data_IF_192004923873
#
_entry.id   IF_192004923873
#
_cell.length_a   1.000
_cell.length_b   1.000
_cell.length_c   1.000
_cell.angle_alpha   90.00
_cell.angle_beta   90.00
_cell.angle_gamma   90.00
#
_symmetry.space_group_name_H-M   'P 1'
#
loop_
_entity.id
_entity.type
_entity.pdbx_description
1 polymer ?
#
# COMPACT_ATOMS: atom_id res chain seq x y z
N UNK A 1 -25.33 29.60 -20.10
CA UNK A 1 -26.58 27.96 -20.11
C UNK A 1 -27.66 28.29 -19.71
N UNK A 2 -28.57 27.42 -20.49
CA UNK A 2 -30.25 27.79 -20.36
C UNK A 2 -30.31 27.02 -18.99
N UNK A 3 -31.24 27.57 -18.02
CA UNK A 3 -31.35 26.72 -16.52
C UNK A 3 -32.01 25.53 -16.34
N UNK A 4 -32.93 25.23 -17.48
CA UNK A 4 -33.16 23.74 -17.57
C UNK A 4 -32.38 22.99 -17.64
N UNK A 5 -31.32 23.33 -18.43
CA UNK A 5 -30.24 22.55 -19.09
C UNK A 5 -29.43 21.88 -17.94
N UNK A 6 -28.87 23.07 -17.06
CA UNK A 6 -28.22 22.87 -16.11
C UNK A 6 -29.06 22.59 -15.23
N UNK A 7 -30.43 22.10 -14.71
CA UNK A 7 -31.34 21.27 -13.85
C UNK A 7 -31.17 19.70 -14.44
N UNK A 8 -31.15 19.95 -15.76
CA UNK A 8 -31.05 18.38 -15.85
C UNK A 8 -29.36 17.60 -15.97
N UNK A 9 -28.86 18.60 -16.30
CA UNK A 9 -27.33 17.89 -15.74
C UNK A 9 -27.40 17.45 -14.48
N UNK A 10 -27.91 18.44 -13.65
CA UNK A 10 -28.01 18.12 -11.85
C UNK A 10 -28.31 16.85 -11.45
N UNK A 11 -29.57 16.86 -12.17
CA UNK A 11 -30.91 15.73 -12.01
C UNK A 11 -29.66 14.70 -12.52
N UNK A 12 -29.15 14.53 -13.56
CA UNK A 12 -28.87 13.36 -13.66
C UNK A 12 -27.71 12.50 -13.13
N UNK A 13 -26.48 13.69 -13.04
CA UNK A 13 -25.30 13.43 -11.83
C UNK A 13 -25.79 13.25 -10.93
N UNK A 14 -26.98 13.54 -10.38
CA UNK A 14 -27.42 13.02 -8.51
C UNK A 14 -28.23 11.54 -8.75
N UNK A 15 -28.96 11.36 -10.06
CA UNK A 15 -29.52 10.03 -10.16
C UNK A 15 -28.36 9.04 -10.77
N UNK A 16 -27.38 9.45 -11.31
CA UNK A 16 -26.03 8.85 -11.29
C UNK A 16 -25.13 8.21 -9.89
N UNK A 17 -25.21 9.24 -8.99
CA UNK A 17 -24.47 9.00 -7.49
C UNK A 17 -25.56 8.41 -6.80
N UNK A 18 -26.90 8.00 -7.22
CA UNK A 18 -27.88 6.96 -6.22
C UNK A 18 -27.52 5.73 -7.03
N UNK A 19 -27.03 5.22 -7.98
CA UNK A 19 -26.49 4.10 -8.38
C UNK A 19 -25.35 3.48 -7.63
N UNK A 20 -25.31 2.15 -7.64
CA UNK A 20 -23.76 1.38 -7.01
C UNK A 20 -22.30 2.13 -7.68
N UNK A 21 -22.21 1.99 -8.89
CA UNK A 21 -21.36 2.33 -9.68
C UNK A 21 -21.03 3.47 -9.17
N UNK A 22 -21.77 4.94 -9.41
CA UNK A 22 -21.84 6.29 -8.94
C UNK A 22 -21.51 6.52 -7.92
N UNK A 23 -21.77 5.52 -6.87
CA UNK A 23 -21.36 5.95 -5.53
C UNK A 23 -19.95 5.40 -5.22
N UNK A 24 -19.40 4.57 -5.87
CA UNK A 24 -18.11 4.48 -6.02
C UNK A 24 -17.30 5.32 -6.71
N UNK A 25 -17.85 5.73 -7.81
CA UNK A 25 -17.14 6.86 -8.84
C UNK A 25 -16.90 8.05 -7.53
N UNK A 26 -17.96 8.57 -7.12
CA UNK A 26 -17.96 9.52 -5.80
C UNK A 26 -16.97 9.23 -4.62
N UNK A 27 -16.70 8.10 -4.13
CA UNK A 27 -16.01 7.84 -3.52
C UNK A 27 -14.48 7.99 -4.10
N UNK A 28 -14.35 7.34 -5.16
CA UNK A 28 -13.01 7.74 -5.73
C UNK A 28 -12.62 9.05 -5.64
N UNK A 29 -13.44 10.11 -6.86
CA UNK A 29 -13.59 11.41 -6.70
C UNK A 29 -12.96 12.32 -5.21
N UNK A 30 -13.99 11.50 -4.48
CA UNK A 30 -13.83 12.11 -3.10
C UNK A 30 -12.44 11.82 -2.49
N UNK A 31 -12.02 10.72 -2.06
CA UNK A 31 -11.04 10.19 -2.17
C UNK A 31 -9.13 10.97 -3.02
N UNK A 32 -9.73 11.49 -4.39
CA UNK A 32 -8.86 12.07 -5.15
C UNK A 32 -8.37 13.33 -4.36
N UNK A 33 -9.86 14.28 -4.37
CA UNK A 33 -9.58 15.26 -3.84
C UNK A 33 -9.24 15.71 -2.59
N UNK A 34 -9.68 15.05 -1.28
CA UNK A 34 -8.75 14.79 0.23
C UNK A 34 -7.47 14.35 -0.33
N UNK A 35 -6.52 13.92 -1.22
CA UNK A 35 -5.65 13.49 -0.81
C UNK A 35 -4.61 14.24 -1.54
N UNK A 36 -5.12 14.75 -2.77
CA UNK A 36 -4.47 15.31 -4.00
C UNK A 36 -4.08 16.53 -3.70
N UNK A 37 -2.89 17.13 -3.59
CA UNK A 37 -2.33 18.13 -2.86
C UNK A 37 -3.06 19.58 -3.31
N UNK A 38 -2.99 19.34 -4.88
CA UNK A 38 -3.47 20.72 -5.97
C UNK A 38 -5.10 20.81 -5.83
N UNK A 39 -5.66 20.00 -4.81
CA UNK A 39 -6.77 20.17 -5.04
C UNK A 39 -7.55 21.21 -3.76
N UNK A 40 -7.83 22.37 -3.57
CA UNK A 40 -7.70 23.18 -2.72
C UNK A 40 -9.38 22.78 -2.12
N UNK A 41 -10.13 21.69 -2.90
CA UNK A 41 -11.22 22.08 -1.89
C UNK A 41 -11.61 20.48 -1.19
N UNK A 42 -11.94 20.61 0.08
CA UNK A 42 -11.61 19.03 0.82
C UNK A 42 -13.14 18.99 1.06
N UNK A 43 -14.42 18.39 0.13
CA UNK A 43 -15.59 18.80 0.45
C UNK A 43 -15.92 17.06 1.28
N UNK A 44 -15.32 15.91 1.60
CA UNK A 44 -15.65 15.19 1.95
C UNK A 44 -15.66 15.60 3.87
N UNK A 45 -15.15 16.53 4.32
CA UNK A 45 -15.32 17.03 5.61
C UNK A 45 -16.26 18.26 5.89
N UNK A 46 -17.00 18.46 4.86
CA UNK A 46 -18.19 19.10 5.25
C UNK A 46 -19.40 18.13 4.91
N UNK A 47 -19.40 17.19 4.27
CA UNK A 47 -20.39 16.10 4.36
C UNK A 47 -20.81 14.77 5.25
N UNK A 48 -19.24 14.93 6.06
CA UNK A 48 -19.65 13.89 6.95
C UNK A 48 -18.90 13.88 8.30
N UNK A 49 -19.37 13.63 9.27
CA UNK A 49 -19.22 13.40 11.21
C UNK A 49 -17.74 13.06 10.99
N UNK A 50 -16.59 13.65 11.37
CA UNK A 50 -15.57 13.12 12.17
C UNK A 50 -15.95 11.74 12.55
N UNK A 51 -14.79 11.10 12.36
CA UNK A 51 -14.37 9.31 12.82
C UNK A 51 -13.85 9.76 14.14
N UNK A 52 -14.32 8.61 15.17
CA UNK A 52 -13.67 8.44 16.27
C UNK A 52 -12.38 7.46 16.11
N UNK A 53 -11.43 7.94 16.94
CA UNK A 53 -9.99 7.43 16.91
C UNK A 53 -9.82 6.86 18.65
N UNK A 54 -9.52 5.39 18.05
CA UNK A 54 -9.30 4.48 19.08
C UNK A 54 -7.46 4.47 19.18
N UNK A 55 -7.15 3.70 20.44
CA UNK A 55 -5.84 3.29 20.18
C UNK A 55 -5.65 1.60 20.71
N UNK A 56 -5.12 1.05 20.14
CA UNK A 56 -4.98 -0.51 20.91
C UNK A 56 -3.87 -1.23 20.59
N UNK A 57 -3.62 -1.98 22.01
CA UNK A 57 -2.47 -2.81 21.92
C UNK A 57 -2.39 -4.01 21.62
N UNK A 58 -1.87 -4.79 20.48
CA UNK A 58 -2.13 -5.95 20.07
C UNK A 58 -0.43 -6.72 20.63
N UNK A 59 -0.40 -8.01 20.70
CA UNK A 59 0.29 -8.77 20.70
C UNK A 59 0.66 -9.92 19.70
N UNK A 60 1.83 -8.98 18.66
CA UNK A 60 2.47 -9.55 18.04
C UNK A 60 3.94 -10.85 17.82
N UNK A 61 3.96 -11.40 19.31
CA UNK A 61 5.50 -11.12 20.07
C UNK A 61 6.24 -10.44 20.91
N UNK A 62 5.21 -8.98 20.76
CA UNK A 62 6.04 -7.91 21.51
C UNK A 62 4.81 -7.06 21.36
N UNK A 63 4.36 -6.16 22.93
CA UNK A 63 3.66 -5.49 22.22
C UNK A 63 3.53 -4.26 21.13
N UNK A 64 2.47 -4.07 20.09
CA UNK A 64 2.42 -2.91 19.07
C UNK A 64 1.31 -2.42 19.44
N UNK A 65 1.48 -1.10 19.11
CA UNK A 65 0.37 -0.16 19.04
C UNK A 65 -0.40 0.28 17.97
N UNK A 66 -1.82 0.48 17.65
CA UNK A 66 -2.80 0.70 16.24
C UNK A 66 -3.64 1.69 16.89
N UNK A 67 -3.58 2.39 16.14
CA UNK A 67 -4.75 3.51 16.24
C UNK A 67 -5.93 3.27 15.08
N UNK A 68 -6.85 3.27 15.54
CA UNK A 68 -8.37 2.14 15.08
C UNK A 68 -9.22 3.60 14.29
N UNK A 69 -9.63 3.82 13.76
CA UNK A 69 -10.26 5.01 13.25
C UNK A 69 -11.70 4.25 12.40
N UNK A 70 -12.71 4.51 13.01
CA UNK A 70 -14.20 4.08 13.17
C UNK A 70 -14.87 5.57 12.63
N UNK A 71 -15.57 4.88 11.31
CA UNK A 71 -16.78 5.46 10.83
C UNK A 71 -17.99 5.96 11.75
N UNK A 72 -18.53 7.13 11.66
CA UNK A 72 -19.60 7.39 12.66
C UNK A 72 -20.73 7.23 12.13
N UNK A 73 -20.90 6.32 10.98
CA UNK A 73 -21.98 5.85 10.62
C UNK A 73 -22.11 4.58 11.48
N UNK A 74 -23.34 4.19 11.25
CA UNK A 74 -23.97 2.80 12.35
C UNK A 74 -23.85 1.39 11.75
N UNK A 75 -23.01 0.71 12.35
CA UNK A 75 -23.30 -0.82 11.43
C UNK A 75 -22.15 -1.66 11.39
N UNK A 76 -21.65 -2.43 10.57
CA UNK A 76 -20.71 -3.22 10.22
C UNK A 76 -19.95 -2.23 8.94
N UNK A 77 -18.59 -1.93 9.38
CA UNK A 77 -17.75 -1.29 7.88
C UNK A 77 -16.57 -2.52 7.20
N UNK A 78 -16.35 -2.49 5.86
CA UNK A 78 -15.11 -2.84 5.30
C UNK A 78 -14.19 -2.25 6.39
N UNK A 79 -13.26 -3.24 5.97
CA UNK A 79 -11.91 -2.53 6.62
C UNK A 79 -10.64 -2.51 6.07
N UNK A 80 -9.89 -1.67 6.51
CA UNK A 80 -8.47 -1.20 5.76
C UNK A 80 -7.53 -0.98 6.55
N UNK A 81 -6.74 -1.87 6.58
CA UNK A 81 -5.37 -1.77 7.53
C UNK A 81 -4.07 -1.20 6.29
N UNK A 82 -3.78 -0.31 7.30
CA UNK A 82 -2.21 0.05 6.35
C UNK A 82 -0.73 -0.02 7.04
N UNK A 83 -0.55 -0.52 5.63
CA UNK A 83 0.97 -1.11 5.97
C UNK A 83 2.03 0.06 5.26
N UNK A 84 2.48 0.64 6.46
CA UNK A 84 3.58 1.64 6.12
C UNK A 84 4.78 1.04 5.60
N UNK A 85 5.45 1.91 4.73
CA UNK A 85 7.16 1.33 4.82
C UNK A 85 7.59 2.59 5.71
N UNK A 86 8.96 1.59 5.34
CA UNK A 86 10.16 2.73 6.38
C UNK A 86 10.59 4.26 6.65
N UNK A 87 9.85 4.89 7.78
CA UNK A 87 9.74 6.19 8.05
C UNK A 87 9.87 6.68 9.22
N UNK A 88 10.15 7.36 9.71
CA UNK A 88 10.06 7.91 11.33
C UNK A 88 8.60 8.64 11.60
N UNK A 89 8.04 7.91 12.53
CA UNK A 89 6.29 7.82 12.64
C UNK A 89 6.05 9.30 12.89
N UNK A 90 7.05 10.21 13.41
CA UNK A 90 6.50 11.49 14.13
C UNK A 90 6.17 12.84 12.54
N UNK A 91 7.18 12.47 12.14
CA UNK A 91 6.88 13.44 10.55
C UNK A 91 5.33 13.19 9.51
N UNK A 92 5.45 11.47 9.78
CA UNK A 92 4.26 10.90 8.29
C UNK A 92 2.83 10.97 9.17
N UNK A 93 2.93 10.62 10.77
CA UNK A 93 1.49 10.33 10.94
C UNK A 93 0.35 11.63 11.08
N UNK A 94 0.88 12.84 10.74
CA UNK A 94 -0.43 13.69 10.68
C UNK A 94 -0.92 13.34 9.07
N UNK A 95 -0.40 13.12 7.93
CA UNK A 95 -0.58 12.50 6.97
C UNK A 95 -1.48 11.27 6.67
N UNK A 96 -1.01 10.42 7.71
CA UNK A 96 -1.69 9.11 7.57
C UNK A 96 -2.96 8.73 8.24
N UNK A 97 -2.57 9.41 9.50
CA UNK A 97 -4.09 10.33 10.17
C UNK A 97 -4.80 10.96 9.11
N UNK A 98 -4.43 11.33 8.21
CA UNK A 98 -5.41 12.46 7.57
C UNK A 98 -5.93 11.18 6.35
N UNK A 99 -5.39 10.42 5.84
CA UNK A 99 -5.98 9.24 5.16
C UNK A 99 -6.50 8.64 5.74
N UNK A 100 -6.29 8.31 6.99
CA UNK A 100 -6.98 7.30 7.84
C UNK A 100 -8.45 7.78 7.92
N UNK A 101 -8.58 8.81 8.38
CA UNK A 101 -9.99 10.25 8.70
C UNK A 101 -10.24 9.96 7.42
N UNK A 102 -10.26 10.38 6.10
CA UNK A 102 -10.70 10.33 4.86
C UNK A 102 -11.16 8.80 4.29
N UNK A 103 -10.72 7.93 4.40
CA UNK A 103 -11.04 6.53 4.51
C UNK A 103 -12.20 6.04 5.66
N UNK A 104 -12.14 6.66 6.87
CA UNK A 104 -13.19 6.32 7.56
C UNK A 104 -14.52 6.89 7.49
N UNK A 105 -14.30 8.43 6.92
CA UNK A 105 -15.52 9.28 6.38
C UNK A 105 -16.13 8.58 5.54
N UNK A 106 -15.38 7.94 4.56
CA UNK A 106 -16.24 7.14 2.89
C UNK A 106 -16.72 6.05 3.74
N UNK A 107 -16.59 5.51 4.47
CA UNK A 107 -17.35 3.92 5.58
C UNK A 107 -16.27 3.05 5.74
N UNK A 108 -15.12 3.38 5.72
CA UNK A 108 -14.36 1.91 6.03
C UNK A 108 -13.90 2.00 7.67
N UNK A 109 -13.74 1.60 8.44
CA UNK A 109 -12.73 1.27 9.62
C UNK A 109 -11.04 1.45 9.16
N UNK A 110 -10.60 1.95 9.59
CA UNK A 110 -9.14 1.61 9.08
C UNK A 110 -8.18 1.76 10.49
N UNK A 111 -7.53 1.09 9.92
CA UNK A 111 -6.43 0.20 11.08
C UNK A 111 -4.95 0.55 10.66
N UNK A 112 -4.31 1.38 11.59
CA UNK A 112 -3.10 1.38 11.18
C UNK A 112 -2.02 1.11 12.75
N UNK A 113 -1.48 -0.26 12.33
CA UNK A 113 -0.99 -0.90 13.09
C UNK A 113 1.03 -0.16 13.03
N UNK A 114 1.91 0.14 14.20
CA UNK A 114 2.50 0.49 14.17
C UNK A 114 3.80 -0.25 14.70
N UNK A 115 4.70 -0.89 13.43
CA UNK A 115 5.35 -1.58 13.78
C UNK A 115 7.11 -0.97 14.35
N UNK A 116 7.30 -1.23 15.53
CA UNK A 116 8.39 -0.75 16.26
C UNK A 116 9.69 -0.75 15.13
N UNK A 117 9.65 -2.03 14.50
CA UNK A 117 10.79 -2.42 13.31
C UNK A 117 10.99 -1.54 12.53
N UNK A 118 9.58 -1.34 11.49
CA UNK A 118 9.40 -0.30 10.28
C UNK A 118 9.83 0.98 11.09
N UNK A 119 9.20 1.82 12.38
CA UNK A 119 9.86 2.84 12.44
C UNK A 119 10.91 2.96 12.92
N UNK A 120 11.88 2.08 13.61
CA UNK A 120 13.13 2.07 13.73
C UNK A 120 14.40 2.02 12.60
N UNK A 121 13.69 1.78 11.05
CA UNK A 121 13.94 1.33 10.13
C UNK A 121 15.26 0.08 10.18
N UNK A 122 14.56 -0.71 10.66
CA UNK A 122 15.39 -2.09 10.61
C UNK A 122 13.76 -2.83 10.27
N UNK A 123 14.16 -3.57 8.76
CA UNK A 123 13.77 -4.77 8.62
C UNK A 123 13.21 -6.19 8.90
N UNK A 124 12.51 -6.58 9.70
CA UNK A 124 13.02 -7.48 10.26
C UNK A 124 11.63 -8.91 9.87
N UNK A 125 12.10 -9.93 10.32
CA UNK A 125 11.23 -11.37 9.98
C UNK A 125 9.86 -11.18 10.49
N UNK A 126 9.31 -10.63 11.93
CA UNK A 126 8.45 -10.52 12.87
C UNK A 126 7.28 -9.23 11.77
N UNK A 127 7.43 -8.36 10.93
CA UNK A 127 6.71 -7.02 10.51
C UNK A 127 5.42 -8.02 9.49
N UNK A 128 5.58 -9.32 9.19
CA UNK A 128 4.28 -9.57 8.44
C UNK A 128 3.33 -10.21 10.08
N UNK A 129 4.16 -10.43 10.85
CA UNK A 129 3.25 -10.98 11.99
C UNK A 129 2.50 -9.55 12.56
N UNK A 130 2.71 -8.54 12.42
CA UNK A 130 2.40 -7.69 12.80
C UNK A 130 0.91 -7.15 12.00
N UNK A 131 0.71 -7.81 10.55
CA UNK A 131 -0.22 -7.06 10.13
C UNK A 131 -1.47 -8.55 9.84
N UNK A 132 -0.64 -9.84 10.26
CA UNK A 132 -1.38 -11.22 10.69
C UNK A 132 -2.52 -10.94 11.98
N UNK A 133 -1.61 -10.45 12.70
CA UNK A 133 -2.25 -9.62 14.49
C UNK A 133 -3.02 -8.64 13.70
N UNK A 134 -3.51 -8.24 13.41
CA UNK A 134 -3.92 -6.61 13.19
C UNK A 134 -5.45 -7.18 11.93
N UNK A 135 -4.89 -8.49 11.15
CA UNK A 135 -6.73 -9.08 10.43
C UNK A 135 -6.90 -10.07 11.45
N UNK A 136 -6.41 -10.75 12.19
CA UNK A 136 -7.12 -11.66 13.61
C UNK A 136 -8.01 -10.65 14.38
N UNK A 137 -7.38 -9.44 14.99
CA UNK A 137 -7.77 -8.54 16.17
C UNK A 137 -9.18 -7.90 15.36
N UNK A 138 -9.54 -7.43 14.03
CA UNK A 138 -10.22 -6.91 13.67
C UNK A 138 -11.57 -8.21 12.98
N UNK A 139 -11.20 -8.87 12.80
CA UNK A 139 -12.13 -10.31 12.71
C UNK A 139 -12.93 -10.36 14.21
N UNK A 140 -12.31 -10.31 15.21
CA UNK A 140 -12.99 -10.66 16.28
C UNK A 140 -13.72 -9.10 17.02
N UNK A 141 -13.68 -8.37 16.23
CA UNK A 141 -14.82 -6.57 16.41
C UNK A 141 -16.19 -7.24 15.88
N UNK A 142 -16.77 -6.77 16.42
CA UNK A 142 -18.26 -6.84 15.89
C UNK A 142 -19.09 -5.82 15.36
N UNK A 143 -18.63 -4.55 14.85
CA UNK A 143 -18.46 -3.68 13.92
C UNK A 143 -17.49 -3.42 12.73
N UNK A 144 -17.29 -4.80 12.12
CA UNK A 144 -16.66 -5.51 10.85
C UNK A 144 -17.22 -5.96 10.28
N UNK A 145 -17.41 -5.65 9.22
CA UNK A 145 -17.78 -6.91 8.09
C UNK A 145 -16.52 -7.96 7.19
N UNK A 146 -16.30 -9.05 8.50
CA UNK A 146 -15.46 -10.22 8.05
C UNK A 146 -14.43 -10.76 6.93
N UNK A 147 -15.37 -9.98 5.40
CA UNK A 147 -15.66 -10.90 4.24
C UNK A 147 -14.88 -9.54 3.02
N UNK A 148 -14.87 -8.38 3.88
CA UNK A 148 -14.31 -7.01 3.45
C UNK A 148 -13.19 -6.42 4.21
N UNK A 149 -12.08 -6.83 4.22
CA UNK A 149 -11.32 -7.05 4.75
C UNK A 149 -9.60 -7.00 4.18
N UNK A 150 -9.15 -5.55 3.82
CA UNK A 150 -8.24 -5.53 2.68
C UNK A 150 -7.06 -4.64 3.42
N UNK A 151 -6.08 -5.12 3.19
CA UNK A 151 -4.54 -4.30 3.62
C UNK A 151 -4.08 -3.50 2.28
N UNK A 152 -3.55 -2.15 2.66
CA UNK A 152 -3.27 -1.31 1.73
C UNK A 152 -1.89 -0.80 2.21
N UNK A 153 -0.62 -1.07 1.16
CA UNK A 153 0.57 -1.53 1.35
C UNK A 153 1.48 -0.46 0.74
N UNK A 154 2.31 0.62 1.25
CA UNK A 154 2.82 1.20 0.77
C UNK A 154 4.77 0.91 0.96
N UNK A 155 5.28 1.27 0.07
CA UNK A 155 6.51 0.98 -0.08
C UNK A 155 7.39 -0.50 0.23
N UNK A 156 8.24 -0.92 0.96
CA UNK A 156 8.31 -2.06 2.08
C UNK A 156 7.06 -2.72 2.79
N UNK A 157 6.21 -1.94 3.04
CA UNK A 157 5.35 -2.27 3.60
C UNK A 157 4.25 -3.10 2.71
N UNK A 158 4.31 -2.66 1.57
CA UNK A 158 3.45 -3.49 0.87
C UNK A 158 3.66 -5.13 0.33
N UNK A 159 5.22 -4.92 0.53
CA UNK A 159 5.66 -6.39 0.50
C UNK A 159 5.22 -7.37 1.42
N UNK A 160 5.20 -6.36 2.55
CA UNK A 160 5.46 -7.34 4.09
C UNK A 160 3.62 -7.73 4.31
N UNK A 161 2.60 -6.50 3.90
CA UNK A 161 1.40 -6.31 3.47
C UNK A 161 1.36 -7.85 2.80
N UNK A 162 2.11 -8.12 1.82
CA UNK A 162 1.91 -9.53 0.68
C UNK A 162 2.09 -10.56 1.15
N UNK A 163 3.04 -10.61 2.11
CA UNK A 163 3.95 -11.73 2.67
C UNK A 163 2.57 -12.11 3.88
N UNK A 164 2.18 -11.08 4.87
CA UNK A 164 1.24 -11.26 5.94
C UNK A 164 -0.10 -12.02 5.30
N UNK A 165 -0.77 -11.60 3.85
CA UNK A 165 -2.11 -11.50 3.58
C UNK A 165 -2.10 -13.53 2.35
N UNK A 166 -0.68 -13.74 2.54
CA UNK A 166 -0.45 -15.25 1.89
C UNK A 166 -0.26 -16.20 3.55
N UNK A 167 -0.07 -15.61 4.60
CA UNK A 167 -0.08 -16.35 6.24
C UNK A 167 -1.63 -17.44 5.97
N UNK A 168 -1.42 -18.46 5.85
CA UNK A 168 -2.47 -19.76 6.60
C UNK A 168 -3.73 -19.09 7.62
N UNK A 169 -2.99 -18.29 8.07
CA UNK A 169 -4.40 -17.84 9.57
C UNK A 169 -5.00 -17.40 8.75
N UNK A 170 -4.67 -16.56 7.74
CA UNK A 170 -5.53 -15.27 7.24
C UNK A 170 -5.85 -14.93 5.89
N UNK A 171 -5.15 -15.84 4.99
CA UNK A 171 -4.89 -15.71 3.96
C UNK A 171 -6.72 -16.06 3.11
N UNK A 172 -7.86 -16.88 4.11
CA UNK A 172 -9.01 -16.93 3.41
C UNK A 172 -10.12 -15.71 3.80
N UNK A 173 -9.65 -14.45 4.33
CA UNK A 173 -10.06 -13.71 5.03
C UNK A 173 -9.60 -12.13 4.55
N UNK A 174 -8.49 -12.36 3.97
CA UNK A 174 -7.82 -10.86 3.10
C UNK A 174 -8.72 -10.77 1.80
N UNK A 175 -9.55 -10.07 1.62
CA UNK A 175 -10.65 -9.72 0.38
C UNK A 175 -9.38 -8.96 -0.58
N UNK A 176 -8.74 -8.31 -0.58
CA UNK A 176 -7.58 -7.27 -1.11
C UNK A 176 -6.60 -7.12 -0.72
N UNK A 177 -5.86 -7.15 -1.23
CA UNK A 177 -4.44 -6.32 -0.99
C UNK A 177 -3.89 -5.29 -2.13
N UNK A 178 -3.95 -3.87 -1.51
CA UNK A 178 -3.06 -3.02 -2.52
C UNK A 178 -1.81 -2.70 -2.56
N UNK A 179 -1.04 -3.04 -3.43
CA UNK A 179 0.70 -2.88 -3.92
C UNK A 179 0.66 -1.83 -4.19
N UNK A 180 1.47 -1.35 -3.42
CA UNK A 180 1.74 0.75 -3.97
C UNK A 180 3.02 0.33 -3.28
N UNK A 181 4.41 0.63 -4.67
CA UNK A 181 5.42 0.88 -4.44
C UNK A 181 6.61 0.14 -3.73
N UNK A 182 6.15 -1.65 -3.80
CA UNK A 182 6.73 -2.22 -3.15
C UNK A 182 7.72 -3.26 -3.78
N UNK A 183 8.86 -3.99 -3.41
CA UNK A 183 9.37 -4.85 -3.95
C UNK A 183 8.72 -6.12 -3.79
N UNK A 184 9.45 -6.77 -5.12
CA UNK A 184 8.49 -8.23 -5.42
C UNK A 184 9.34 -9.21 -4.72
N UNK A 185 10.22 -9.38 -5.15
CA UNK A 185 12.19 -10.18 -4.71
C UNK A 185 12.91 -9.57 -3.97
N UNK A 186 13.23 -9.56 -2.40
CA UNK A 186 14.44 -9.01 -1.65
C UNK A 186 15.23 -8.94 -2.02
N UNK A 187 15.45 -10.13 -2.87
CA UNK A 187 17.40 -10.54 -3.45
C UNK A 187 17.68 -9.40 -3.93
N UNK A 188 16.98 -9.23 -5.79
CA UNK A 188 17.01 -8.55 -6.86
C UNK A 188 16.78 -7.03 -6.60
N UNK A 189 15.84 -6.42 -5.27
CA UNK A 189 15.96 -5.29 -4.82
C UNK A 189 16.75 -4.75 -4.32
N UNK A 190 17.99 -5.39 -2.98
CA UNK A 190 19.08 -5.42 -2.49
C UNK A 190 20.31 -5.13 -4.06
N UNK A 191 20.36 -6.38 -4.66
CA UNK A 191 21.03 -6.78 -5.66
C UNK A 191 20.62 -5.06 -6.88
N UNK A 192 19.62 -4.76 -7.02
CA UNK A 192 19.72 -3.33 -7.79
C UNK A 192 20.17 -2.25 -6.47
N UNK A 193 20.13 -1.85 -5.46
CA UNK A 193 20.76 -0.85 -4.51
C UNK A 193 22.14 -1.08 -4.76
N UNK A 194 23.35 -2.33 -4.73
CA UNK A 194 24.18 -2.38 -4.68
C UNK A 194 24.73 -2.42 -5.89
N UNK A 195 24.59 -2.09 -6.97
CA UNK A 195 24.83 -2.20 -8.39
C UNK A 195 24.40 -1.33 -8.66
N UNK A 196 22.99 -0.56 -8.68
CA UNK A 196 22.39 0.95 -9.56
C UNK A 196 22.01 0.75 -10.71
N UNK A 197 21.94 -0.78 -10.94
CA UNK A 197 21.17 -1.21 -11.89
C UNK A 197 19.83 -2.09 -11.65
N UNK A 198 19.05 -1.95 -12.81
CA UNK A 198 17.95 -3.04 -12.92
C UNK A 198 17.62 -3.89 -14.06
N UNK A 199 17.00 -4.84 -13.98
CA UNK A 199 16.54 -5.77 -15.48
C UNK A 199 15.46 -5.53 -16.02
N UNK A 200 15.43 -5.29 -16.61
CA UNK A 200 13.94 -4.99 -17.73
C UNK A 200 14.36 -5.88 -18.71
N UNK A 201 13.36 -6.76 -18.68
CA UNK A 201 13.31 -7.92 -20.12
C UNK A 201 14.97 -8.27 -20.30
N UNK A 202 15.63 -8.99 -19.43
CA UNK A 202 16.89 -9.22 -19.68
C UNK A 202 17.89 -8.60 -19.96
N UNK A 203 17.36 -7.15 -20.03
CA UNK A 203 18.55 -5.85 -20.31
C UNK A 203 18.79 -5.35 -18.93
N UNK A 204 20.52 -4.65 -18.79
CA UNK A 204 20.45 -3.86 -17.57
C UNK A 204 20.38 -3.02 -17.85
N UNK A 205 19.88 -1.68 -16.93
CA UNK A 205 19.07 -0.68 -17.12
C UNK A 205 19.69 0.16 -16.01
N UNK A 206 20.52 1.34 -15.96
CA UNK A 206 20.69 2.06 -14.89
C UNK A 206 19.90 2.67 -14.45
N UNK A 207 19.69 2.59 -12.87
CA UNK A 207 18.54 2.99 -11.90
C UNK A 207 19.60 3.97 -10.89
N UNK A 208 19.05 5.17 -10.43
CA UNK A 208 19.51 6.15 -9.40
C UNK A 208 18.76 5.89 -8.07
N UNK A 209 18.82 5.03 -7.11
CA UNK A 209 18.42 4.92 -6.01
C UNK A 209 18.81 6.50 -5.12
N UNK A 210 17.90 6.63 -4.33
CA UNK A 210 17.69 7.52 -3.02
C UNK A 210 18.75 7.05 -2.34
N UNK A 211 20.06 7.88 -1.58
CA UNK A 211 20.73 7.41 -0.88
C UNK A 211 20.14 7.19 0.36
N UNK A 212 19.17 7.70 1.42
CA UNK A 212 18.41 7.15 2.05
C UNK A 212 18.29 5.39 1.73
N UNK A 213 17.48 5.27 0.65
CA UNK A 213 17.14 3.94 0.53
C UNK A 213 18.37 2.56 0.32
N UNK A 214 19.67 3.64 -0.12
CA UNK A 214 20.65 2.72 -0.32
C UNK A 214 21.31 2.60 1.18
N UNK A 215 21.53 3.90 2.26
CA UNK A 215 21.65 3.58 3.67
C UNK A 215 20.58 2.77 4.67
N UNK A 216 19.73 2.78 4.01
CA UNK A 216 18.76 1.56 4.92
C UNK A 216 18.62 0.47 4.72
N UNK A 217 19.50 0.07 3.23
CA UNK A 217 19.83 -1.35 2.76
C UNK A 217 20.83 -1.82 3.83
N UNK A 218 21.95 -1.26 3.73
CA UNK A 218 23.26 -1.08 4.14
C UNK A 218 23.08 -1.39 5.81
N UNK A 219 22.09 -0.57 6.52
CA UNK A 219 22.14 -0.78 7.69
C UNK A 219 21.06 -2.32 7.99
N UNK A 220 20.38 -2.74 7.49
CA UNK A 220 19.58 -3.70 7.42
C UNK A 220 20.31 -4.96 7.37
N UNK A 221 21.15 -4.82 6.15
CA UNK A 221 22.20 -5.95 5.76
C UNK A 221 23.35 -6.24 7.00
N UNK A 222 23.61 -5.00 7.69
CA UNK A 222 24.69 -4.99 8.95
C UNK A 222 24.28 -5.85 9.93
N UNK A 223 22.89 -5.99 10.38
CA UNK A 223 22.62 -6.61 11.23
C UNK A 223 22.60 -8.09 10.94
N UNK A 224 23.00 -9.03 9.47
CA UNK A 224 23.24 -9.97 9.43
C UNK A 224 24.74 -9.89 9.16
N UNK A 225 25.63 -9.46 9.11
CA UNK A 225 26.88 -9.18 9.28
C UNK A 225 27.23 -9.03 7.57
N UNK A 226 26.59 -8.66 6.85
CA UNK A 226 26.61 -7.90 5.41
C UNK A 226 26.56 -6.64 4.85
N UNK A 227 26.85 -5.92 3.95
CA UNK A 227 27.47 -4.96 3.34
C UNK A 227 26.64 -5.28 1.97
N UNK A 228 26.45 -4.11 1.20
CA UNK A 228 26.31 -3.61 -0.23
C UNK A 228 27.11 -4.32 -0.91
N UNK A 229 28.01 -4.41 -0.74
CA UNK A 229 29.40 -4.66 -1.26
C UNK A 229 29.42 -6.17 -1.52
N UNK A 230 29.15 -6.50 -0.15
CA UNK A 230 29.42 -8.50 -0.28
C UNK A 230 27.88 -8.50 -1.59
N UNK A 231 26.56 -7.67 -1.64
CA UNK A 231 25.56 -7.96 -2.31
C UNK A 231 26.35 -7.99 -4.34
N UNK A 232 26.98 -6.88 -4.43
CA UNK A 232 27.71 -6.76 -5.62
C UNK A 232 27.84 -8.12 -6.06
N UNK A 233 28.64 -8.72 -5.69
CA UNK A 233 28.61 -10.26 -6.14
C UNK A 233 27.50 -10.90 -6.54
N UNK A 234 27.90 -11.42 -8.47
CA UNK A 234 26.47 -12.21 -8.72
C UNK A 234 25.47 -13.29 -8.31
N UNK A 235 26.67 -13.82 -7.17
CA UNK A 235 26.62 -15.27 -6.81
C UNK A 235 25.88 -14.77 -5.26
N UNK A 236 26.02 -13.93 -4.86
CA UNK A 236 26.40 -13.46 -3.42
C UNK A 236 25.51 -14.26 -2.10
N UNK A 237 24.19 -14.65 -3.05
CA UNK A 237 23.18 -15.72 -1.93
C UNK A 237 23.67 -16.86 -1.85
N UNK A 238 24.37 -17.45 -2.61
CA UNK A 238 25.06 -18.74 -2.85
C UNK A 238 26.54 -18.58 -1.48
N UNK A 239 26.62 -17.85 -1.23
CA UNK A 239 27.74 -17.55 -0.10
C UNK A 239 27.16 -17.42 1.13
N UNK A 240 25.97 -17.71 1.51
CA UNK A 240 25.34 -17.14 2.61
C UNK A 240 24.64 -18.13 2.91
N UNK A 241 24.73 -18.21 4.65
CA UNK A 241 24.28 -19.18 5.71
C UNK A 241 22.87 -19.52 5.32
N UNK A 242 22.52 -21.18 4.99
CA UNK A 242 21.22 -20.69 4.84
C UNK A 242 20.14 -20.08 5.73
N UNK A 243 20.15 -20.12 6.68
CA UNK A 243 19.76 -19.08 7.25
C UNK A 243 19.27 -17.98 7.46
N UNK A 244 20.28 -17.04 6.92
CA UNK A 244 20.02 -16.11 6.64
C UNK A 244 19.37 -15.93 4.79
N UNK A 245 19.59 -16.73 4.07
CA UNK A 245 18.59 -17.33 2.73
C UNK A 245 16.95 -17.11 3.00
N UNK A 246 17.13 -17.95 3.89
CA UNK A 246 15.44 -18.35 4.64
C UNK A 246 15.32 -16.61 5.66
N UNK A 247 15.91 -16.21 6.13
CA UNK A 247 14.89 -14.93 6.81
C UNK A 247 14.92 -13.89 5.31
N UNK A 248 15.57 -14.04 4.63
CA UNK A 248 14.74 -13.13 2.98
C UNK A 248 13.98 -13.46 2.55
N UNK A 249 14.12 -14.43 2.29
CA UNK A 249 12.59 -15.23 1.58
C UNK A 249 11.91 -15.45 2.86
N UNK A 250 11.59 -15.25 3.59
CA UNK A 250 10.60 -15.28 4.72
C UNK A 250 9.80 -13.67 4.20
N UNK A 251 10.44 -12.83 4.39
CA UNK A 251 10.15 -11.34 4.03
C UNK A 251 10.03 -11.02 2.25
N UNK A 252 9.99 -12.16 1.25
CA UNK A 252 9.97 -11.66 0.20
C UNK A 252 8.33 -12.68 -0.46
N UNK A 253 8.11 -11.10 -1.37
CA UNK A 253 6.34 -12.08 -2.02
C UNK A 253 6.82 -13.23 -2.87
N UNK A 254 7.80 -12.90 -3.40
CA UNK A 254 7.77 -14.43 -4.78
C UNK A 254 8.14 -15.79 -3.95
N UNK A 255 8.30 -15.72 -2.65
CA UNK A 255 8.24 -17.17 -2.11
C UNK A 255 6.39 -17.87 -1.72
N UNK A 256 5.70 -16.70 -1.62
CA UNK A 256 4.62 -17.06 -1.09
C UNK A 256 3.48 -16.68 -1.67
N UNK A 257 3.11 -16.58 -3.05
CA UNK A 257 2.45 -16.15 -4.13
C UNK A 257 1.41 -17.28 -3.96
N UNK A 258 1.64 -18.74 -3.60
CA UNK A 258 1.20 -19.93 -4.22
C UNK A 258 0.00 -20.01 -2.75
N UNK A 259 0.25 -19.32 -1.78
CA UNK A 259 -0.58 -19.30 -0.90
C UNK A 259 -1.50 -18.39 -0.82
N UNK A 260 -1.45 -17.13 -1.47
CA UNK A 260 -2.07 -15.46 -1.77
C UNK A 260 -3.80 -15.93 -2.42
N UNK A 261 -4.53 -15.51 -1.55
CA UNK A 261 -5.82 -15.68 -2.21
C UNK A 261 -6.43 -14.06 -2.16
N UNK A 262 -5.67 -13.37 -2.09
CA UNK A 262 -6.42 -11.58 -2.20
C UNK A 262 -6.48 -11.69 -3.49
N UNK A 263 -7.63 -10.73 -3.64
CA UNK A 263 -7.20 -9.73 -4.99
C UNK A 263 -6.01 -8.39 -4.75
N UNK A 264 -5.17 -8.58 -5.83
CA UNK A 264 -4.03 -7.83 -5.76
C UNK A 264 -3.98 -6.50 -6.72
N UNK A 265 -4.25 -5.33 -6.26
CA UNK A 265 -3.79 -4.23 -7.02
C UNK A 265 -2.89 -3.12 -6.97
N UNK A 266 -2.38 -3.53 -7.86
CA UNK A 266 -0.69 -2.88 -8.04
C UNK A 266 -0.70 -1.80 -8.70
N UNK A 267 0.01 -0.76 -7.82
CA UNK A 267 0.17 0.77 -8.35
C UNK A 267 1.47 0.71 -8.06
N UNK A 268 2.59 1.80 -8.76
CA UNK A 268 4.01 2.10 -9.07
C UNK A 268 4.38 3.40 -9.70
N UNK A 269 5.30 4.07 -9.16
CA UNK A 269 5.50 5.40 -10.20
C UNK A 269 6.89 5.00 -10.86
N UNK A 270 7.24 5.58 -12.41
CA UNK A 270 8.13 4.60 -13.22
C UNK A 270 9.30 5.02 -12.61
N UNK A 271 9.44 6.38 -12.15
CA UNK A 271 10.36 7.01 -11.75
C UNK A 271 10.64 7.00 -10.21
N UNK A 272 10.50 5.99 -9.85
CA UNK A 272 10.55 5.82 -8.23
C UNK A 272 11.98 5.12 -7.65
N UNK A 273 12.90 6.13 -7.32
CA UNK A 273 13.95 6.23 -6.62
C UNK A 273 14.49 5.27 -5.54
N UNK A 274 12.88 4.54 -5.14
CA UNK A 274 12.71 4.29 -3.60
C UNK A 274 13.41 2.77 -3.86
N UNK A 275 12.33 2.12 -4.67
CA UNK A 275 11.91 0.92 -5.20
C UNK A 275 11.53 0.76 -6.52
N UNK A 276 12.43 0.09 -7.55
CA UNK A 276 12.47 0.16 -8.77
C UNK A 276 10.79 -1.00 -9.38
N UNK A 277 10.44 0.34 -10.20
CA UNK A 277 8.98 -0.04 -10.41
C UNK A 277 8.90 -1.61 -11.23
N UNK A 278 10.28 -2.17 -11.95
CA UNK A 278 10.57 -3.29 -12.38
C UNK A 278 9.86 -4.55 -11.55
N UNK A 279 10.46 -4.70 -9.86
CA UNK A 279 9.51 -5.15 -9.07
C UNK A 279 7.62 -5.03 -9.14
N UNK A 280 7.27 -4.14 -9.27
CA UNK A 280 5.50 -4.19 -9.42
C UNK A 280 5.40 -4.91 -10.91
N UNK A 281 6.24 -4.92 -12.03
CA UNK A 281 6.13 -5.63 -12.67
C UNK A 281 6.34 -7.20 -13.14
N UNK A 282 7.19 -7.65 -12.10
CA UNK A 282 8.34 -8.79 -11.96
C UNK A 282 6.36 -9.70 -11.13
N UNK A 283 6.43 -9.18 -10.03
CA UNK A 283 4.72 -9.09 -9.22
C UNK A 283 3.91 -9.24 -10.61
N UNK A 284 3.40 -8.49 -11.20
CA UNK A 284 2.29 -8.56 -11.86
C UNK A 284 2.91 -10.36 -13.36
N UNK A 285 3.59 -9.69 -13.45
CA UNK A 285 3.96 -11.09 -14.56
C UNK A 285 3.79 -12.92 -13.56
N UNK A 286 4.26 -12.77 -12.40
CA UNK A 286 4.09 -13.94 -11.40
C UNK A 286 2.80 -14.21 -11.01
N UNK A 287 2.12 -12.98 -10.74
CA UNK A 287 0.72 -13.61 -9.87
C UNK A 287 -0.09 -13.84 -10.97
N UNK A 288 -1.12 -15.27 -10.43
CA UNK A 288 -2.16 -15.58 -11.12
C UNK A 288 -3.23 -14.16 -11.32
N UNK A 289 -3.38 -14.53 -12.79
CA UNK A 289 -4.32 -13.46 -13.62
C UNK A 289 -5.80 -13.33 -12.64
N UNK A 290 -6.34 -14.37 -12.33
CA UNK A 290 -7.23 -14.66 -11.38
C UNK A 290 -6.83 -13.77 -10.24
N UNK A 291 -6.45 -13.51 -9.45
CA UNK A 291 -6.05 -12.70 -8.20
C UNK A 291 -5.50 -11.18 -8.73
N UNK A 292 -5.33 -11.08 -10.22
CA UNK A 292 -5.04 -9.56 -10.64
C UNK A 292 -6.17 -8.85 -10.42
N UNK A 293 -6.06 -7.27 -10.29
CA UNK A 293 -7.65 -6.82 -10.12
C UNK A 293 -7.46 -5.41 -10.83
N UNK A 294 -6.08 -5.11 -10.74
CA UNK A 294 -5.42 -4.14 -11.66
C UNK A 294 -4.13 -3.62 -11.47
N UNK A 295 -3.57 -3.51 -12.30
CA UNK A 295 -2.21 -3.09 -12.69
C UNK A 295 -2.05 -1.54 -12.81
N UNK A 296 -1.33 -0.03 -12.20
CA UNK A 296 -1.29 1.19 -13.26
C UNK A 296 0.55 1.24 -12.54
N UNK A 297 1.19 1.61 -13.31
CA UNK A 297 2.30 2.58 -13.96
C UNK A 297 2.26 3.80 -13.93
N UNK A 298 2.26 4.59 -12.62
CA UNK A 298 1.83 6.14 -12.83
C UNK A 298 3.39 6.99 -13.61
N UNK A 299 3.19 8.56 -13.38
CA UNK A 299 4.79 8.94 -13.34
C UNK A 299 4.26 10.28 -12.58
N UNK A 300 3.09 10.29 -11.51
CA UNK A 300 2.82 11.77 -10.55
C UNK A 300 2.75 11.75 -9.65
N UNK A 301 3.72 10.22 -8.85
CA UNK A 301 3.95 10.33 -7.79
C UNK A 301 6.08 10.63 -7.75
N UNK A 302 6.10 10.73 -6.49
CA UNK A 302 7.98 10.43 -6.25
C UNK A 302 7.44 10.00 -5.24
N UNK A 303 8.36 8.22 -5.30
CA UNK A 303 8.05 7.44 -4.47
C UNK A 303 6.32 6.93 -4.13
N UNK A 304 5.77 6.84 -3.30
CA UNK A 304 4.46 6.74 -2.85
C UNK A 304 3.93 8.19 -2.43
N UNK A 305 4.60 9.60 -2.88
CA UNK A 305 3.68 10.54 -2.71
C UNK A 305 3.52 11.10 -3.83
N UNK A 306 2.79 12.19 -3.57
CA UNK A 306 2.62 13.21 -4.92
C UNK A 306 3.56 14.05 -5.16
N UNK A 307 3.34 14.07 -6.78
CA UNK A 307 4.85 15.34 -6.80
C UNK A 307 4.49 16.86 -6.08
N UNK A 308 5.34 17.35 -5.71
CA UNK A 308 4.72 18.82 -5.72
C UNK A 308 4.77 19.71 -6.51
N UNK A 309 4.90 19.66 -8.10
CA UNK A 309 4.99 20.71 -8.95
C UNK A 309 3.80 20.13 -9.70
N UNK A 310 2.58 21.10 -10.34
CA UNK A 310 1.40 20.54 -11.06
C UNK A 310 1.75 20.87 -12.60
N UNK A 311 1.79 19.80 -13.35
CA UNK A 311 2.06 19.60 -14.74
C UNK A 311 0.59 19.65 -15.00
N UNK A 312 0.44 20.21 -16.33
CA UNK A 312 -0.86 19.84 -17.45
C UNK A 312 -1.10 18.27 -17.13
N UNK A 313 0.34 17.51 -17.89
CA UNK A 313 0.66 16.18 -18.13
C UNK A 313 -0.51 15.28 -16.73
N UNK A 314 -0.16 15.97 -15.91
CA UNK A 314 -0.84 14.87 -14.80
C UNK A 314 -2.35 15.01 -14.88
N UNK A 315 -3.09 15.85 -15.48
CA UNK A 315 -4.51 15.75 -15.63
C UNK A 315 -5.04 14.25 -16.58
N UNK A 316 -4.50 13.50 -17.42
CA UNK A 316 -4.87 12.37 -18.12
C UNK A 316 -4.16 10.86 -16.69
N UNK A 317 -2.95 11.69 -16.32
CA UNK A 317 -2.94 10.62 -14.78
C UNK A 317 -3.98 10.82 -13.78
N UNK A 318 -4.36 11.43 -13.34
CA UNK A 318 -5.32 11.80 -12.33
C UNK A 318 -6.73 11.17 -12.67
N UNK A 319 -6.83 11.14 -13.97
CA UNK A 319 -7.69 10.29 -14.34
C UNK A 319 -7.87 8.89 -14.26
N UNK A 320 -6.85 8.59 -15.16
CA UNK A 320 -6.23 6.85 -14.77
C UNK A 320 -6.28 5.99 -13.25
N UNK A 321 -5.41 7.20 -12.53
CA UNK A 321 -5.33 6.48 -11.38
C UNK A 321 -7.17 6.94 -10.25
N UNK A 322 -7.89 7.86 -10.72
CA UNK A 322 -9.84 7.94 -10.16
C UNK A 322 -9.83 6.65 -11.10
N UNK A 323 -9.46 5.90 -12.13
CA UNK A 323 -10.06 4.51 -12.68
C UNK A 323 -9.22 3.48 -11.99
N UNK A 324 -8.43 3.61 -11.67
CA UNK A 324 -7.76 2.72 -10.60
C UNK A 324 -8.44 2.57 -9.28
N UNK A 325 -8.36 3.74 -8.70
CA UNK A 325 -9.52 3.98 -7.60
C UNK A 325 -10.65 3.17 -7.40
N UNK A 326 -10.91 3.82 -8.56
CA UNK A 326 -12.76 3.22 -8.72
C UNK A 326 -12.59 1.84 -8.92
N UNK A 327 -11.80 0.92 -9.61
CA UNK A 327 -11.88 -0.25 -9.66
C UNK A 327 -11.69 -0.83 -7.97
N UNK A 328 -10.63 -0.36 -6.99
CA UNK A 328 -10.30 -0.83 -6.02
C UNK A 328 -11.85 -0.90 -5.06
N UNK A 329 -11.88 0.71 -5.04
CA UNK A 329 -13.46 0.95 -4.11
C UNK A 329 -14.54 0.10 -4.66
N UNK A 330 -15.02 -0.07 -5.75
CA UNK A 330 -15.90 -1.29 -6.32
C UNK A 330 -15.40 -2.45 -5.57
N UNK A 331 -14.12 -3.54 -5.28
CA UNK A 331 -13.99 -4.69 -5.04
C UNK A 331 -14.15 -4.33 -3.27
N UNK A 332 -13.29 -3.23 -2.34
CA UNK A 332 -12.89 -3.58 -1.18
C UNK A 332 -13.84 -2.93 0.06
#
# INVERSE_FOLDING_TARGET
MRPALAGAIVAVVLSLLLTPPGRTAGKAALLVSEQFPHIPVKPLRWMSSPPTVEQVELDAGQPILADVVIPDQRGKHPVIILAMGVRTLDEDRPVLLGLADTLARLGYLTMWPRSRAIEAREIFLEDPEVFVRSVLYVLERPDVEPRRISLVGFSIGASIALVAAADPRIAAHVHALIFFGGYYRLVDYLTALATFEVVVEGRRMPWTPHDWAVDLAEQALQHHGLSLEDVRHAAWTSQLPPEVVQSLQRVSPDAQLQRLQAKVFILHDVSDAAVPWVESQKLQQALDPALLGAYHISNIFEHVQFRRRFDPAMVAEVLMLSTFLYRVLDFV
#
